data_IF_063651475244
#
_entry.id   IF_063651475244
#
_cell.length_a   1.000
_cell.length_b   1.000
_cell.length_c   1.000
_cell.angle_alpha   90.00
_cell.angle_beta   90.00
_cell.angle_gamma   90.00
#
_symmetry.space_group_name_H-M   'P 1'
#
loop_
_entity.id
_entity.type
_entity.pdbx_description
1 polymer ?
#
# COMPACT_ATOMS: atom_id res chain seq x y z
N UNK A 1 37.31 -11.74 8.84
CA UNK A 1 36.55 -10.86 8.26
C UNK A 1 35.38 -10.98 8.45
N UNK A 2 34.77 -10.50 9.44
CA UNK A 2 33.22 -10.48 9.55
C UNK A 2 32.22 -8.83 8.67
N UNK A 3 32.52 -9.36 7.35
CA UNK A 3 31.31 -8.59 6.67
C UNK A 3 30.08 -7.77 7.54
N UNK A 4 30.03 -7.04 8.04
CA UNK A 4 28.67 -6.31 8.32
C UNK A 4 27.87 -5.92 7.53
N UNK A 5 27.42 -6.91 6.96
CA UNK A 5 25.89 -6.55 5.64
C UNK A 5 24.41 -5.89 6.87
N UNK A 6 24.81 -4.97 6.16
CA UNK A 6 23.68 -3.95 6.45
C UNK A 6 22.48 -4.90 6.56
N UNK A 7 21.41 -4.56 7.51
CA UNK A 7 20.09 -5.05 7.49
C UNK A 7 18.92 -4.43 6.63
N UNK A 8 18.38 -5.44 6.28
CA UNK A 8 17.34 -5.19 4.72
C UNK A 8 16.62 -4.11 6.11
N UNK A 9 16.48 -2.90 5.05
CA UNK A 9 15.04 -1.73 5.38
C UNK A 9 14.25 -1.60 4.15
N UNK A 10 12.73 -1.50 5.04
CA UNK A 10 11.37 -1.75 3.99
C UNK A 10 11.15 -0.55 4.03
N UNK A 11 11.39 0.31 3.26
CA UNK A 11 10.92 1.66 3.21
C UNK A 11 9.00 1.51 2.81
N UNK A 12 8.52 2.69 3.75
CA UNK A 12 6.61 2.54 3.22
C UNK A 12 6.70 3.82 1.82
N UNK A 13 5.37 3.38 1.39
CA UNK A 13 5.62 4.28 0.07
C UNK A 13 5.36 5.52 0.32
N UNK A 14 5.60 6.06 0.93
CA UNK A 14 5.16 7.73 1.82
C UNK A 14 6.74 8.20 1.99
N UNK A 15 7.60 6.86 2.70
CA UNK A 15 9.04 7.47 3.19
C UNK A 15 9.60 7.36 1.35
N UNK A 16 9.66 6.82 0.50
CA UNK A 16 10.15 6.71 -1.26
C UNK A 16 9.76 7.86 -1.77
N UNK A 17 8.85 8.85 -1.23
CA UNK A 17 8.52 9.84 -2.02
C UNK A 17 8.76 11.10 -1.12
N UNK A 18 9.11 11.25 0.31
CA UNK A 18 10.31 12.08 1.15
C UNK A 18 11.70 11.93 0.63
N UNK A 19 11.84 10.61 0.50
CA UNK A 19 13.58 10.45 -0.32
C UNK A 19 13.39 11.22 -1.31
N UNK A 20 12.40 10.95 -2.43
CA UNK A 20 12.49 11.58 -3.54
C UNK A 20 12.68 13.25 -3.81
N UNK A 21 11.61 13.41 -2.48
CA UNK A 21 11.60 15.31 -2.65
C UNK A 21 12.79 15.60 -1.86
N UNK A 22 13.54 15.35 -1.34
CA UNK A 22 14.66 15.41 -0.58
C UNK A 22 15.66 15.63 -1.52
N UNK A 23 15.62 14.31 -2.92
CA UNK A 23 16.75 14.44 -3.82
C UNK A 23 16.82 15.67 -4.77
N UNK A 24 15.32 16.16 -4.96
CA UNK A 24 14.56 17.40 -5.90
C UNK A 24 14.95 18.71 -5.06
N UNK A 25 14.89 18.87 -4.12
CA UNK A 25 15.48 19.74 -2.84
C UNK A 25 17.64 19.79 -3.13
N UNK A 26 18.07 18.91 -3.71
CA UNK A 26 19.35 19.06 -4.14
C UNK A 26 19.77 18.35 -2.62
N UNK A 27 19.30 17.47 -1.74
CA UNK A 27 19.92 16.98 -0.81
C UNK A 27 20.84 15.51 -1.46
N UNK A 28 22.07 15.58 -1.22
CA UNK A 28 22.87 14.10 -1.54
C UNK A 28 22.75 12.90 -1.93
N UNK A 29 22.83 12.05 -2.36
CA UNK A 29 22.09 10.55 -2.29
C UNK A 29 22.94 10.14 -1.53
N UNK A 30 24.08 10.37 -0.92
CA UNK A 30 24.95 9.73 0.28
C UNK A 30 24.04 9.98 1.64
N UNK A 31 23.88 11.73 1.67
CA UNK A 31 22.92 11.95 3.10
C UNK A 31 21.71 11.27 3.25
N UNK A 32 20.75 11.22 2.22
CA UNK A 32 19.58 10.47 2.35
C UNK A 32 19.40 8.99 2.65
N UNK A 33 20.77 8.62 2.05
CA UNK A 33 20.75 7.36 2.09
C UNK A 33 21.22 6.60 3.21
N UNK A 34 22.09 7.74 4.11
CA UNK A 34 22.49 7.67 5.65
C UNK A 34 20.91 7.49 6.23
N UNK A 35 20.60 8.71 6.28
CA UNK A 35 19.22 9.25 7.15
C UNK A 35 17.72 8.09 7.19
N UNK A 36 17.73 7.64 6.09
CA UNK A 36 17.08 6.39 5.61
C UNK A 36 17.61 4.94 5.99
N UNK A 37 18.67 4.61 6.66
CA UNK A 37 19.96 3.42 6.56
C UNK A 37 19.31 2.48 5.56
N UNK A 38 20.14 2.60 4.26
CA UNK A 38 19.56 2.46 3.07
C UNK A 38 20.68 2.80 1.84
N UNK A 39 21.02 2.25 1.28
CA UNK A 39 22.03 1.70 0.05
C UNK A 39 21.80 3.31 -0.91
N UNK A 40 22.91 3.07 -1.01
CA UNK A 40 22.96 4.75 -2.56
C UNK A 40 22.29 4.66 -3.57
N UNK A 41 22.86 2.64 -4.10
CA UNK A 41 21.80 2.09 -5.06
C UNK A 41 20.33 2.32 -4.82
N UNK A 42 19.79 1.92 -3.82
CA UNK A 42 18.59 1.93 -3.67
C UNK A 42 17.79 3.39 -3.46
N UNK A 43 18.85 4.29 -3.31
CA UNK A 43 18.11 6.02 -3.63
C UNK A 43 17.98 6.14 -4.64
N UNK A 44 19.22 5.61 -5.47
CA UNK A 44 19.47 6.15 -7.54
C UNK A 44 17.91 5.35 -7.92
N UNK A 45 17.61 4.03 -7.70
CA UNK A 45 16.62 3.42 -8.26
C UNK A 45 15.34 3.85 -7.80
N UNK A 46 14.89 4.44 -6.96
CA UNK A 46 13.59 5.34 -5.78
C UNK A 46 13.96 6.63 -7.11
N UNK A 47 14.67 7.00 -7.58
CA UNK A 47 14.61 8.48 -8.63
C UNK A 47 13.94 7.75 -9.93
N UNK A 48 14.96 6.48 -10.09
CA UNK A 48 14.34 6.27 -11.37
C UNK A 48 12.82 5.84 -11.67
N UNK A 49 12.15 5.46 -10.39
CA UNK A 49 10.86 5.14 -10.19
C UNK A 49 9.78 5.77 -9.70
N UNK A 50 10.28 7.20 -9.50
CA UNK A 50 9.72 8.83 -9.44
C UNK A 50 8.44 8.87 -9.73
N UNK A 51 7.78 8.13 -11.31
CA UNK A 51 6.94 8.43 -12.01
C UNK A 51 5.80 7.33 -11.49
N UNK A 52 6.61 6.07 -11.44
CA UNK A 52 5.46 4.78 -11.00
C UNK A 52 4.71 4.97 -9.85
N UNK A 53 5.71 5.47 -8.50
CA UNK A 53 5.44 5.84 -7.25
C UNK A 53 4.54 7.29 -7.62
N UNK A 54 4.79 8.02 -8.04
CA UNK A 54 3.61 9.43 -7.84
C UNK A 54 2.64 8.86 -8.70
N UNK A 55 2.32 8.23 -9.72
CA UNK A 55 1.16 7.86 -10.93
C UNK A 55 0.09 7.09 -9.31
N UNK A 56 1.14 5.76 -8.42
CA UNK A 56 0.31 4.71 -7.01
C UNK A 56 -0.18 5.86 -6.09
N UNK A 57 0.87 6.87 -6.23
CA UNK A 57 0.27 7.71 -5.08
C UNK A 57 -1.36 8.55 -5.02
N UNK A 58 -1.04 9.26 -6.59
CA UNK A 58 -2.26 9.52 -7.22
C UNK A 58 -3.10 8.64 -7.25
N UNK A 59 -3.52 7.52 -7.46
CA UNK A 59 -4.23 6.37 -7.37
C UNK A 59 -4.99 6.44 -6.22
N UNK A 60 -3.96 6.39 -4.97
CA UNK A 60 -4.64 6.08 -3.42
C UNK A 60 -5.71 6.40 -2.82
N UNK A 61 -6.87 6.20 -2.00
CA UNK A 61 -7.78 6.73 -1.84
C UNK A 61 -7.33 7.87 -0.27
N UNK A 62 -6.57 7.29 0.37
CA UNK A 62 -6.15 8.10 1.52
C UNK A 62 -4.45 7.43 2.09
N UNK A 63 -3.76 8.91 2.46
CA UNK A 63 -2.88 9.21 3.02
C UNK A 63 -2.12 8.16 3.57
N UNK A 64 -2.76 7.50 5.02
CA UNK A 64 -3.08 6.90 5.52
C UNK A 64 -2.22 5.48 5.29
N UNK A 65 -2.99 4.80 3.97
CA UNK A 65 -2.67 3.83 3.26
C UNK A 65 -1.12 3.77 2.53
N UNK A 66 -0.54 4.66 2.50
CA UNK A 66 0.61 5.59 1.92
C UNK A 66 2.14 5.02 3.03
N UNK A 67 1.47 5.56 4.34
CA UNK A 67 2.20 5.35 5.50
C UNK A 67 2.10 3.83 6.12
N UNK A 68 1.51 2.88 5.86
CA UNK A 68 1.40 1.60 6.38
C UNK A 68 2.15 0.83 4.90
N UNK A 69 1.45 1.10 3.36
CA UNK A 69 1.70 0.23 2.70
C UNK A 69 3.44 0.54 2.23
N UNK A 70 4.13 -1.19 1.98
CA UNK A 70 5.48 -0.58 1.00
C UNK A 70 5.05 -1.15 -0.21
N UNK A 71 4.57 -2.37 -0.40
CA UNK A 71 4.57 -2.38 -1.92
C UNK A 71 3.62 -2.03 -3.09
N UNK A 72 3.94 -1.15 -3.82
CA UNK A 72 2.60 -0.98 -5.17
C UNK A 72 1.72 -2.11 -5.85
N UNK A 73 1.65 -3.19 -4.99
CA UNK A 73 0.90 -4.35 -5.66
C UNK A 73 -0.56 -4.35 -6.00
N UNK A 74 -1.05 -3.93 -7.10
CA UNK A 74 -2.19 -3.92 -7.33
C UNK A 74 -2.98 -5.18 -7.38
N UNK A 75 -4.45 -4.87 -6.75
CA UNK A 75 -5.51 -5.79 -6.66
C UNK A 75 -5.56 -6.60 -8.36
N UNK A 76 -5.60 -7.75 -7.78
CA UNK A 76 -5.71 -8.76 -8.95
C UNK A 76 -7.02 -8.64 -9.40
N UNK A 77 -8.10 -9.00 -8.38
CA UNK A 77 -9.96 -8.85 -8.98
C UNK A 77 -10.24 -7.42 -8.43
N UNK A 78 -9.72 -6.89 -8.74
CA UNK A 78 -10.53 -5.38 -8.48
C UNK A 78 -11.64 -4.84 -8.25
N UNK A 79 -12.53 -5.61 -9.17
CA UNK A 79 -13.95 -5.58 -9.65
C UNK A 79 -14.67 -6.28 -8.41
N UNK A 80 -14.48 -7.62 -7.96
CA UNK A 80 -14.42 -8.23 -6.78
C UNK A 80 -14.66 -7.61 -5.68
N UNK A 81 -13.04 -7.44 -5.24
CA UNK A 81 -13.06 -6.27 -3.86
C UNK A 81 -13.76 -5.09 -4.31
N UNK A 82 -14.09 -4.42 -4.77
CA UNK A 82 -14.85 -3.58 -4.84
C UNK A 82 -16.40 -3.86 -4.40
N UNK A 83 -17.26 -5.07 -5.32
CA UNK A 83 -18.52 -5.07 -4.61
C UNK A 83 -18.77 -5.58 -3.21
N UNK A 84 -17.73 -6.48 -2.87
CA UNK A 84 -17.30 -6.87 -1.57
C UNK A 84 -17.42 -5.89 -0.44
N UNK A 85 -15.89 -4.78 -0.70
CA UNK A 85 -16.61 -3.97 0.29
C UNK A 85 -18.37 -2.80 0.02
N UNK A 86 -18.67 -2.96 -1.22
CA UNK A 86 -19.96 -2.71 -1.53
C UNK A 86 -21.07 -2.67 -0.44
N UNK A 87 -20.40 -3.90 -0.27
CA UNK A 87 -21.62 -5.29 -0.17
C UNK A 87 -21.50 -4.92 1.70
N UNK A 88 -20.19 -5.02 2.33
CA UNK A 88 -20.02 -4.61 3.21
C UNK A 88 -20.50 -3.45 4.23
N UNK A 89 -20.06 -2.93 3.26
CA UNK A 89 -20.78 -1.06 3.84
C UNK A 89 -22.32 -0.76 3.79
N UNK A 90 -22.72 -1.07 2.95
CA UNK A 90 -24.46 -1.32 2.26
C UNK A 90 -25.06 -2.54 4.09
N UNK A 91 -24.46 -3.37 4.09
CA UNK A 91 -24.62 -3.95 5.74
C UNK A 91 -24.44 -3.00 6.65
N UNK A 92 -23.30 -2.61 6.60
CA UNK A 92 -23.19 -1.95 8.21
C UNK A 92 -23.89 -0.76 7.94
N UNK A 93 -24.43 0.12 6.91
CA UNK A 93 -25.23 0.98 7.18
C UNK A 93 -26.89 0.29 7.35
N UNK A 94 -27.28 -0.41 7.14
CA UNK A 94 -28.51 -0.93 7.20
C UNK A 94 -28.36 -1.80 8.71
N UNK A 95 -27.53 -1.62 9.82
CA UNK A 95 -27.34 -2.54 11.04
C UNK A 95 -27.49 -1.08 11.69
N UNK A 96 -27.33 -0.17 11.36
CA UNK A 96 -27.94 1.26 12.00
C UNK A 96 -29.28 1.43 12.18
N UNK A 97 -29.77 0.70 11.33
CA UNK A 97 -31.51 1.11 11.27
C UNK A 97 -32.11 -0.40 11.99
N UNK A 98 -31.17 -1.00 12.97
CA UNK A 98 -31.65 -1.54 14.10
C UNK A 98 -31.97 -3.11 13.72
N UNK A 99 -30.79 -4.01 13.33
CA UNK A 99 -31.13 -5.24 14.06
C UNK A 99 -30.05 -6.37 13.51
N UNK A 100 -29.47 -6.93 14.20
CA UNK A 100 -28.22 -7.59 14.61
C UNK A 100 -28.16 -8.69 13.65
N UNK A 101 -27.72 -8.96 12.82
CA UNK A 101 -27.31 -10.06 11.81
C UNK A 101 -26.01 -10.65 11.97
N UNK A 102 -25.59 -10.71 13.27
CA UNK A 102 -24.04 -11.90 13.82
C UNK A 102 -24.13 -13.26 12.65
N UNK A 103 -25.15 -13.51 12.73
CA UNK A 103 -24.93 -15.31 12.82
C UNK A 103 -25.29 -15.99 11.48
N UNK A 104 -25.08 -15.25 10.56
CA UNK A 104 -26.22 -15.55 9.55
C UNK A 104 -25.04 -16.50 8.00
N UNK A 105 -24.46 -15.20 7.83
CA UNK A 105 -23.10 -15.07 6.45
C UNK A 105 -22.50 -16.29 6.45
N UNK A 106 -22.18 -17.02 7.40
CA UNK A 106 -21.10 -18.37 6.98
C UNK A 106 -22.12 -19.41 6.46
N UNK A 107 -23.37 -18.98 6.68
CA UNK A 107 -24.48 -20.45 5.76
C UNK A 107 -25.03 -20.64 4.77
N UNK A 108 -24.88 -19.23 3.93
CA UNK A 108 -25.84 -19.27 2.60
C UNK A 108 -25.37 -18.57 1.72
N UNK A 109 -24.49 -19.59 1.02
CA UNK A 109 -23.90 -19.28 0.25
C UNK A 109 -24.60 -20.77 -0.95
N UNK A 110 -25.71 -20.84 -1.65
CA UNK A 110 -25.51 -22.08 -2.58
C UNK A 110 -25.12 -21.61 -3.87
N UNK A 111 -23.53 -21.80 -4.12
CA UNK A 111 -23.15 -21.91 -5.06
C UNK A 111 -23.56 -22.79 -6.17
N UNK A 112 -24.44 -21.84 -7.27
CA UNK A 112 -25.36 -22.59 -8.49
C UNK A 112 -24.56 -22.40 -9.87
N UNK A 113 -23.57 -23.22 -9.67
CA UNK A 113 -22.83 -23.17 -11.12
C UNK A 113 -23.49 -24.15 -11.53
N UNK A 114 -23.78 -23.38 -13.12
CA UNK A 114 -24.54 -23.89 -14.34
C UNK A 114 -23.69 -24.99 -14.96
N UNK A 115 -23.69 -26.33 -15.32
CA UNK A 115 -23.09 -27.12 -16.22
C UNK A 115 -22.95 -26.44 -17.53
#
# INVERSE_FOLDING_TARGET
>A
MFTNKRKRVVLTIHQKLEIIEHLEKGRSAKSVANEYNVGEQTVKDLKKKKMDLLKFASAAESSLGLKKRKKMKKATFKTLDKAMLDWFTQQRSMVIGGLTVISVICGLFPLHYPG
#
